data_IF_195304749519
#
_entry.id   IF_195304749519
#
_cell.length_a   1.000
_cell.length_b   1.000
_cell.length_c   1.000
_cell.angle_alpha   90.00
_cell.angle_beta   90.00
_cell.angle_gamma   90.00
#
_symmetry.space_group_name_H-M   'P 1'
#
loop_
_entity.id
_entity.type
_entity.pdbx_description
1 polymer ?
#
# COMPACT_ATOMS: atom_id res chain seq x y z
N UNK A 1 -19.90 -13.90 3.76
CA UNK A 1 -20.37 -13.22 2.49
C UNK A 1 -20.32 -11.78 3.09
N UNK A 2 -19.05 -11.14 2.90
CA UNK A 2 -18.35 -9.79 3.22
C UNK A 2 -19.14 -8.84 1.98
N UNK A 3 -19.53 -7.85 2.56
CA UNK A 3 -20.33 -6.50 1.44
C UNK A 3 -20.07 -5.63 1.03
N UNK A 4 -19.10 -5.06 0.18
CA UNK A 4 -18.76 -4.29 -0.35
C UNK A 4 -20.41 -3.18 -0.85
N UNK A 5 -20.13 -1.92 -0.66
CA UNK A 5 -21.58 -0.83 -0.65
C UNK A 5 -21.71 -0.97 -2.09
N UNK A 6 -20.90 -0.97 -3.00
CA UNK A 6 -21.48 -1.16 -4.55
C UNK A 6 -21.31 -2.53 -4.93
N UNK A 7 -20.72 -3.95 -4.85
CA UNK A 7 -20.15 -4.99 -5.01
C UNK A 7 -20.04 -5.47 -6.24
N UNK A 8 -19.56 -3.97 -7.06
CA UNK A 8 -19.00 -4.25 -8.31
C UNK A 8 -17.87 -3.43 -8.49
N UNK A 9 -17.26 -3.36 -9.42
CA UNK A 9 -15.74 -2.29 -9.10
C UNK A 9 -16.19 -1.74 -10.90
N UNK A 10 -15.89 -0.65 -10.86
CA UNK A 10 -15.73 0.45 -12.05
C UNK A 10 -14.26 0.74 -12.19
N UNK A 11 -13.39 0.48 -12.11
CA UNK A 11 -11.49 0.43 -12.13
C UNK A 11 -11.81 -0.65 -13.37
N UNK A 12 -10.58 -0.30 -14.42
CA UNK A 12 -10.12 -1.64 -15.21
C UNK A 12 -9.09 -1.64 -14.02
N UNK A 13 -8.97 -2.75 -13.27
CA UNK A 13 -8.42 -3.29 -12.34
C UNK A 13 -6.64 -4.28 -12.90
N UNK A 14 -7.48 -4.50 -14.20
CA UNK A 14 -6.96 -5.07 -14.99
C UNK A 14 -5.29 -4.40 -15.77
N UNK A 15 -5.67 -3.28 -15.87
CA UNK A 15 -4.77 -2.00 -16.52
C UNK A 15 -3.75 -0.89 -15.43
N UNK A 16 -4.75 -1.24 -14.16
CA UNK A 16 -3.85 -0.41 -13.54
C UNK A 16 -3.02 -1.64 -13.00
N UNK A 17 -3.11 -2.81 -12.63
CA UNK A 17 -1.96 -3.98 -12.04
C UNK A 17 -0.96 -3.92 -13.51
N UNK A 18 -1.02 -3.99 -14.39
CA UNK A 18 -0.37 -3.80 -15.57
C UNK A 18 0.51 -2.14 -15.20
N UNK A 19 -0.35 -1.22 -15.49
CA UNK A 19 0.69 -0.10 -14.76
C UNK A 19 1.31 0.24 -13.79
N UNK A 20 0.84 -0.78 -12.86
CA UNK A 20 1.87 -0.36 -11.51
C UNK A 20 2.78 -1.46 -11.51
N UNK A 21 2.50 -2.75 -11.82
CA UNK A 21 3.50 -3.62 -12.21
C UNK A 21 4.65 -2.86 -12.97
N UNK A 22 4.45 -2.56 -14.06
CA UNK A 22 5.83 -1.60 -15.22
C UNK A 22 6.11 -0.82 -14.25
N UNK A 23 5.43 0.15 -13.05
CA UNK A 23 6.39 1.08 -12.36
C UNK A 23 7.09 0.34 -11.88
N UNK A 24 6.64 -0.59 -10.76
CA UNK A 24 7.32 -1.42 -9.89
C UNK A 24 8.85 -1.80 -9.84
N UNK A 25 8.47 -2.78 -11.77
CA UNK A 25 9.55 -3.53 -12.40
C UNK A 25 10.74 -2.62 -13.24
N UNK A 26 9.94 -0.93 -13.24
CA UNK A 26 10.54 -0.08 -13.95
C UNK A 26 11.94 0.76 -12.85
N UNK A 27 11.38 0.40 -11.19
CA UNK A 27 12.51 0.94 -10.11
C UNK A 27 13.58 0.62 -9.96
N UNK A 28 14.49 1.55 -10.16
CA UNK A 28 15.94 1.35 -10.29
C UNK A 28 16.27 0.47 -8.61
N UNK A 29 15.49 1.39 -7.71
CA UNK A 29 15.86 0.31 -6.27
C UNK A 29 15.48 -0.69 -6.06
N UNK A 30 14.28 -0.98 -6.91
CA UNK A 30 13.47 -2.52 -6.40
C UNK A 30 14.35 -3.38 -7.78
N UNK A 31 14.42 -2.79 -8.99
CA UNK A 31 15.43 -3.54 -9.61
C UNK A 31 16.78 -3.82 -9.11
N UNK A 32 17.75 -3.11 -8.52
CA UNK A 32 18.74 -3.92 -7.65
C UNK A 32 18.59 -4.56 -6.58
N UNK A 33 17.48 -4.42 -6.07
CA UNK A 33 16.85 -5.68 -4.83
C UNK A 33 16.90 -6.85 -5.26
N UNK A 34 15.99 -7.15 -6.70
CA UNK A 34 15.68 -8.14 -7.09
C UNK A 34 17.03 -8.48 -7.68
N UNK A 35 18.11 -8.13 -7.59
CA UNK A 35 19.35 -8.76 -8.41
C UNK A 35 20.31 -8.98 -7.00
N UNK A 36 19.65 -8.85 -6.07
CA UNK A 36 20.53 -9.07 -5.27
C UNK A 36 21.20 -8.27 -4.23
N UNK A 37 21.22 -7.29 -4.61
CA UNK A 37 22.04 -6.05 -3.75
C UNK A 37 21.73 -6.45 -2.71
N UNK A 38 22.89 -6.12 -1.21
CA UNK A 38 22.41 -5.79 -0.39
C UNK A 38 21.98 -4.38 0.54
N UNK A 39 23.20 -3.84 -0.27
CA UNK A 39 22.56 -2.05 -0.05
C UNK A 39 21.22 -1.53 -0.51
N UNK A 40 21.04 -2.04 -1.64
CA UNK A 40 19.74 -1.86 -2.27
C UNK A 40 18.43 -2.46 -1.34
N UNK A 41 18.72 -3.62 -0.77
CA UNK A 41 17.68 -4.12 0.09
C UNK A 41 17.59 -3.54 1.51
N UNK A 42 18.87 -2.63 2.11
CA UNK A 42 18.97 -2.01 3.32
C UNK A 42 18.14 -0.95 2.89
N UNK A 43 18.41 -0.22 2.00
CA UNK A 43 17.96 1.07 1.27
C UNK A 43 16.70 0.99 1.55
N UNK A 44 15.87 -0.23 0.75
CA UNK A 44 14.26 -0.34 0.95
C UNK A 44 13.65 -0.15 2.39
N UNK A 45 14.32 -1.38 2.81
CA UNK A 45 14.14 -1.39 4.40
C UNK A 45 14.14 -0.18 5.17
N UNK A 46 15.44 0.52 5.20
CA UNK A 46 15.42 1.59 6.17
C UNK A 46 14.41 2.69 5.57
N UNK A 47 14.91 3.18 4.29
CA UNK A 47 14.39 4.32 3.69
C UNK A 47 12.63 4.57 3.46
N UNK A 48 12.25 3.17 3.37
CA UNK A 48 10.68 3.27 3.72
C UNK A 48 10.15 2.90 4.67
N UNK A 49 10.82 2.56 5.70
CA UNK A 49 10.55 2.29 7.57
C UNK A 49 9.59 3.94 7.55
N UNK A 50 9.51 5.21 7.28
CA UNK A 50 8.96 6.31 8.06
C UNK A 50 7.67 5.98 7.53
N UNK A 51 7.54 5.66 6.33
CA UNK A 51 6.24 4.99 5.56
C UNK A 51 5.69 4.16 6.42
N UNK A 52 6.07 3.17 6.34
CA UNK A 52 5.43 1.96 6.83
C UNK A 52 5.01 2.08 8.59
N UNK A 53 5.42 2.50 9.38
CA UNK A 53 5.46 2.94 10.64
C UNK A 53 4.37 3.95 10.69
N UNK A 54 4.25 5.13 9.74
CA UNK A 54 3.07 6.05 9.56
C UNK A 54 1.99 5.43 9.44
N UNK A 55 2.09 4.53 8.27
CA UNK A 55 0.70 4.08 7.61
C UNK A 55 -0.18 3.42 8.73
N UNK A 56 0.26 2.51 9.47
CA UNK A 56 -1.10 1.82 10.35
C UNK A 56 -1.47 2.81 10.79
N UNK A 57 -0.87 3.14 11.46
CA UNK A 57 -1.38 4.58 12.45
C UNK A 57 -2.11 5.61 11.65
N UNK A 58 -2.02 5.85 10.38
CA UNK A 58 -2.96 7.20 9.66
C UNK A 58 -4.11 6.15 9.39
N UNK A 59 -4.49 4.97 8.85
CA UNK A 59 -5.55 4.25 9.05
C UNK A 59 -6.45 4.23 10.60
N UNK A 60 -5.63 3.55 11.27
CA UNK A 60 -6.43 3.57 13.04
C UNK A 60 -7.17 5.34 12.95
N UNK A 61 -6.30 6.26 12.88
CA UNK A 61 -6.63 8.00 12.95
C UNK A 61 -7.84 8.55 11.79
N UNK A 62 -7.45 7.85 10.52
CA UNK A 62 -8.48 8.40 9.58
C UNK A 62 -9.88 7.38 10.24
N UNK A 63 -10.15 6.32 10.13
CA UNK A 63 -11.08 5.58 10.03
C UNK A 63 -11.84 5.72 11.14
N UNK A 64 -11.18 6.23 12.22
CA UNK A 64 -12.19 6.43 13.42
C UNK A 64 -12.86 8.23 13.49
N UNK A 65 -12.73 8.70 12.07
CA UNK A 65 -12.81 10.49 11.94
C UNK A 65 -13.81 10.65 10.64
N UNK A 66 -14.05 9.34 9.92
CA UNK A 66 -15.05 9.14 8.97
C UNK A 66 -16.27 9.82 8.86
N UNK A 67 -16.35 10.60 7.91
CA UNK A 67 -17.95 10.84 7.77
C UNK A 67 -18.90 9.75 7.10
N UNK A 68 -20.13 9.57 8.07
CA UNK A 68 -20.69 8.24 7.82
C UNK A 68 -21.99 9.44 7.73
N UNK A 69 -22.60 10.07 7.54
CA UNK A 69 -23.66 11.01 7.01
C UNK A 69 -24.10 11.28 5.67
N UNK A 70 -22.49 11.17 4.85
CA UNK A 70 -22.75 11.28 3.03
C UNK A 70 -23.36 9.40 2.90
N UNK A 71 -22.52 8.48 3.39
CA UNK A 71 -22.95 7.15 3.33
C UNK A 71 -24.42 6.68 3.75
N UNK A 72 -24.59 7.42 4.60
CA UNK A 72 -26.43 6.99 5.06
C UNK A 72 -27.68 7.52 4.14
N UNK A 73 -26.56 8.77 4.19
CA UNK A 73 -27.60 9.60 2.74
C UNK A 73 -27.90 8.70 1.34
N UNK A 74 -26.92 8.57 0.97
CA UNK A 74 -26.48 7.57 -0.54
C UNK A 74 -27.26 6.24 -0.62
N UNK A 75 -26.59 5.68 1.09
CA UNK A 75 -27.15 3.76 1.35
C UNK A 75 -27.82 3.79 1.70
N UNK A 76 -28.65 4.24 2.72
CA UNK A 76 -29.62 4.27 4.09
C UNK A 76 -28.91 3.77 4.92
N UNK A 77 -28.79 3.63 6.59
CA UNK A 77 -28.29 3.62 7.56
C UNK A 77 -28.10 2.05 8.01
N UNK A 78 -29.15 1.12 7.30
CA UNK A 78 -29.32 -0.46 7.66
C UNK A 78 -27.72 -0.68 6.83
N UNK A 79 -27.61 -0.76 5.32
CA UNK A 79 -26.54 -0.78 4.72
C UNK A 79 -25.20 -0.23 5.00
N UNK A 80 -25.31 1.12 5.27
CA UNK A 80 -23.75 1.43 5.81
C UNK A 80 -23.74 1.16 7.35
N UNK A 81 -24.11 1.00 8.17
CA UNK A 81 -23.66 -0.14 9.15
C UNK A 81 -23.10 -1.33 9.25
N UNK A 82 -24.46 -2.12 8.74
CA UNK A 82 -23.59 -3.26 7.89
C UNK A 82 -22.74 -3.80 7.53
N UNK A 83 -22.16 -2.55 6.52
CA UNK A 83 -21.09 -2.38 6.04
C UNK A 83 -19.61 -2.48 7.02
N UNK A 84 -20.31 -1.57 7.58
CA UNK A 84 -19.07 -0.98 8.39
C UNK A 84 -18.78 -1.79 9.43
N UNK A 85 -19.56 -2.63 9.92
CA UNK A 85 -19.07 -3.61 11.35
C UNK A 85 -18.63 -4.91 10.16
N UNK A 86 -19.27 -5.20 9.10
CA UNK A 86 -18.06 -6.26 8.37
C UNK A 86 -16.87 -5.42 7.72
N UNK A 87 -17.11 -4.54 7.75
CA UNK A 87 -15.50 -4.05 7.30
C UNK A 87 -14.74 -3.67 8.36
N UNK A 88 -15.14 -3.56 9.40
CA UNK A 88 -14.35 -4.15 10.69
C UNK A 88 -14.05 -5.28 11.04
N UNK A 89 -14.84 -6.50 10.70
CA UNK A 89 -14.08 -7.55 11.05
C UNK A 89 -13.57 -8.28 10.12
N UNK A 90 -13.36 -7.90 8.82
CA UNK A 90 -12.92 -8.01 7.89
C UNK A 90 -11.32 -7.43 8.03
N UNK A 91 -10.97 -6.28 8.25
CA UNK A 91 -10.18 -5.68 8.59
C UNK A 91 -9.24 -6.28 9.65
N UNK A 92 -9.81 -6.90 10.96
CA UNK A 92 -9.64 -7.56 12.05
C UNK A 92 -9.18 -8.81 11.23
N UNK A 93 -10.15 -9.71 10.94
CA UNK A 93 -9.77 -11.12 10.61
C UNK A 93 -8.23 -10.98 9.74
N UNK A 94 -8.17 -10.07 8.70
CA UNK A 94 -6.94 -10.00 7.75
C UNK A 94 -5.52 -9.56 8.64
N UNK A 95 -5.86 -8.55 9.82
CA UNK A 95 -5.12 -8.33 11.40
C UNK A 95 -4.55 -9.34 11.31
N UNK A 96 -5.35 -10.11 11.99
CA UNK A 96 -5.18 -11.52 12.97
C UNK A 96 -4.17 -12.38 11.76
N UNK A 97 -4.51 -12.68 10.40
CA UNK A 97 -4.22 -13.49 9.58
C UNK A 97 -2.90 -13.06 9.26
N UNK A 98 -2.31 -11.77 8.16
CA UNK A 98 -1.49 -10.98 7.86
C UNK A 98 -0.15 -10.91 9.11
N UNK A 99 -0.93 -10.47 10.30
CA UNK A 99 -0.10 -10.08 10.89
C UNK A 99 -0.13 -8.25 11.28
N UNK A 100 0.97 -7.11 11.65
CA UNK A 100 1.36 -6.29 11.66
C UNK A 100 2.06 -6.06 10.36
N UNK A 101 1.81 -5.70 9.53
CA UNK A 101 2.73 -5.46 7.96
C UNK A 101 4.28 -4.44 8.22
N UNK A 102 3.97 -3.48 9.78
CA UNK A 102 5.22 -3.05 10.35
C UNK A 102 6.01 -4.23 11.08
N UNK A 103 4.98 -4.75 11.97
CA UNK A 103 6.26 -5.67 12.39
C UNK A 103 6.70 -7.19 11.28
N UNK A 104 6.39 -7.37 10.06
CA UNK A 104 7.00 -7.99 9.28
C UNK A 104 7.80 -7.62 8.31
N UNK A 105 7.81 -6.13 8.04
CA UNK A 105 8.97 -5.33 8.04
C UNK A 105 10.22 -5.21 8.78
N UNK A 106 9.49 -5.24 9.96
CA UNK A 106 10.74 -5.35 11.22
C UNK A 106 11.55 -6.41 11.13
N UNK A 107 10.82 -7.54 11.06
CA UNK A 107 11.40 -8.80 10.65
C UNK A 107 12.50 -8.96 9.67
N UNK A 108 12.13 -8.96 8.32
CA UNK A 108 12.79 -8.52 6.82
C UNK A 108 14.34 -7.59 7.43
N UNK A 109 14.21 -6.55 7.91
CA UNK A 109 15.03 -5.85 8.36
C UNK A 109 15.75 -6.48 9.51
N UNK A 110 15.50 -7.30 10.59
CA UNK A 110 16.24 -7.33 11.52
C UNK A 110 17.23 -8.62 10.68
N UNK A 111 16.26 -9.76 9.54
CA UNK A 111 16.90 -10.35 9.09
C UNK A 111 18.59 -10.43 8.82
N UNK A 112 18.47 -8.68 8.17
CA UNK A 112 19.05 -8.01 7.19
C UNK A 112 20.08 -7.46 8.12
N UNK A 113 20.30 -7.24 9.48
CA UNK A 113 20.80 -6.62 10.77
C UNK A 113 20.84 -5.01 10.11
N UNK A 114 19.64 -4.48 9.34
CA UNK A 114 19.63 -3.06 8.96
C UNK A 114 18.36 -2.61 10.20
N UNK A 115 19.31 -1.19 10.73
CA UNK A 115 18.94 -0.64 12.01
C UNK A 115 18.13 0.52 11.49
N UNK A 116 16.25 0.04 11.58
CA UNK A 116 15.24 0.92 11.04
C UNK A 116 15.22 2.06 12.38
N UNK A 117 15.94 2.26 13.45
CA UNK A 117 16.64 3.80 14.17
C UNK A 117 17.43 5.01 13.33
N UNK A 118 18.21 4.26 12.56
CA UNK A 118 19.06 5.23 11.55
C UNK A 118 18.95 5.73 10.46
N UNK A 119 17.84 5.46 10.26
CA UNK A 119 16.85 5.74 9.12
C UNK A 119 17.00 7.26 8.42
N UNK A 120 17.17 7.76 7.19
CA UNK A 120 17.25 9.34 6.69
C UNK A 120 15.82 9.11 6.00
N UNK A 121 15.55 10.53 6.64
CA UNK A 121 14.18 10.86 5.91
C UNK A 121 14.79 11.48 4.85
N UNK A 122 14.44 11.05 2.96
CA UNK A 122 14.58 11.66 1.96
C UNK A 122 13.03 12.39 1.46
N UNK A 123 13.02 13.41 0.57
CA UNK A 123 12.23 14.56 0.95
C UNK A 123 10.57 13.37 -0.19
N UNK A 124 11.70 12.55 -1.29
CA UNK A 124 10.05 11.28 -1.52
C UNK A 124 9.19 10.57 -0.28
N UNK A 125 10.08 9.99 0.70
CA UNK A 125 9.48 9.56 1.71
C UNK A 125 8.57 10.16 2.51
N UNK A 126 8.78 11.62 2.86
CA UNK A 126 8.33 12.51 3.49
C UNK A 126 7.29 12.93 2.93
N UNK A 127 6.93 13.25 1.56
CA UNK A 127 5.71 13.28 0.45
C UNK A 127 4.82 12.76 0.71
N UNK A 128 5.24 11.12 0.71
CA UNK A 128 4.65 9.96 0.87
C UNK A 128 3.84 9.76 1.99
N UNK A 129 4.36 10.21 3.12
CA UNK A 129 3.76 10.24 4.43
C UNK A 129 3.13 11.31 4.67
N UNK A 130 3.09 12.46 4.04
CA UNK A 130 2.36 13.68 3.99
C UNK A 130 0.44 13.15 3.18
N UNK A 131 0.54 12.76 2.80
CA UNK A 131 -0.63 12.04 1.91
C UNK A 131 -1.95 11.27 3.13
N UNK A 132 -1.10 10.63 4.00
CA UNK A 132 -1.58 9.80 5.08
C UNK A 132 -2.53 10.89 6.24
N UNK A 133 -2.30 12.23 6.00
CA UNK A 133 -2.88 13.10 6.74
C UNK A 133 -3.90 13.98 5.87
N UNK A 134 -4.04 13.47 4.26
CA UNK A 134 -5.58 14.00 4.13
C UNK A 134 -6.51 14.41 4.81
N UNK A 135 -7.36 15.36 4.80
CA UNK A 135 -9.18 15.11 5.30
C UNK A 135 -10.06 14.80 3.98
N UNK A 136 -9.33 14.61 2.84
CA UNK A 136 -10.41 13.96 1.80
C UNK A 136 -10.31 12.92 1.63
N UNK A 137 -11.83 12.27 2.32
CA UNK A 137 -11.44 10.49 2.07
C UNK A 137 -11.16 10.17 0.54
N UNK A 138 -12.18 11.09 -0.31
CA UNK A 138 -11.69 9.65 -1.51
C UNK A 138 -9.97 10.01 -1.67
N UNK A 139 -9.08 11.16 -1.68
CA UNK A 139 -7.97 11.10 -1.77
C UNK A 139 -7.51 10.41 -0.86
N UNK A 140 -7.91 9.91 0.43
CA UNK A 140 -7.25 8.62 1.26
C UNK A 140 -7.65 7.87 0.92
N UNK A 141 -8.14 6.93 0.78
CA UNK A 141 -8.61 5.85 0.17
C UNK A 141 -7.87 5.26 -1.17
N UNK A 142 -7.88 6.36 -2.32
CA UNK A 142 -7.28 6.49 -3.72
C UNK A 142 -5.66 5.95 -2.72
N UNK A 143 -5.01 7.14 -1.86
CA UNK A 143 -3.85 6.86 -1.56
C UNK A 143 -3.80 5.39 -0.83
N UNK A 144 -4.84 4.55 -0.16
CA UNK A 144 -4.69 3.60 0.23
C UNK A 144 -4.54 2.58 -0.57
N UNK A 145 -5.32 2.46 -1.53
CA UNK A 145 -5.64 1.30 -2.74
C UNK A 145 -4.24 1.45 -3.41
N UNK A 146 -3.92 2.64 -3.87
CA UNK A 146 -2.75 2.64 -4.89
C UNK A 146 -1.28 2.06 -3.56
N UNK A 147 -1.46 2.13 -2.22
CA UNK A 147 -0.56 1.54 -1.46
C UNK A 147 -0.61 0.09 -1.94
N UNK A 148 -1.94 -0.37 -1.68
CA UNK A 148 -2.06 -1.97 -1.80
C UNK A 148 -1.31 -1.98 -3.27
N UNK A 149 -2.22 -1.38 -4.23
CA UNK A 149 -1.06 -2.25 -5.79
C UNK A 149 0.59 -1.77 -5.83
N UNK A 150 1.12 -1.38 -5.08
CA UNK A 150 2.47 -1.13 -5.15
C UNK A 150 2.90 -2.51 -4.64
N UNK A 151 2.40 -2.57 -3.16
CA UNK A 151 2.61 -3.57 -2.24
C UNK A 151 2.75 -5.01 -2.87
N UNK A 152 1.59 -5.19 -3.41
CA UNK A 152 1.09 -6.25 -4.12
C UNK A 152 2.46 -7.06 -5.42
N UNK A 153 2.42 -5.97 -6.17
CA UNK A 153 3.32 -6.29 -7.43
C UNK A 153 4.43 -6.10 -7.17
N UNK A 154 5.24 -4.84 -5.49
CA UNK A 154 6.32 -5.29 -5.67
C UNK A 154 7.00 -6.39 -4.90
N UNK A 155 5.78 -6.90 -4.04
CA UNK A 155 6.20 -8.40 -3.29
C UNK A 155 5.82 -9.70 -4.40
N UNK A 156 4.76 -9.50 -5.03
CA UNK A 156 5.07 -10.46 -6.20
C UNK A 156 6.39 -10.47 -6.88
N UNK A 157 7.06 -9.01 -7.49
CA UNK A 157 8.30 -8.84 -8.00
C UNK A 157 9.78 -9.39 -7.14
N UNK A 158 9.68 -8.97 -6.17
CA UNK A 158 10.90 -9.67 -5.08
C UNK A 158 10.49 -11.06 -4.79
N UNK A 159 9.89 -10.99 -4.51
CA UNK A 159 9.19 -12.66 -3.84
C UNK A 159 9.35 -13.85 -5.26
N UNK A 160 9.56 -13.18 -6.61
CA UNK A 160 9.68 -14.21 -7.27
C UNK A 160 11.11 -14.17 -7.86
N UNK A 161 11.92 -13.53 -6.96
CA UNK A 161 13.28 -13.20 -7.36
C UNK A 161 13.87 -14.06 -6.81
N UNK A 162 14.61 -15.48 -6.81
CA UNK A 162 15.62 -15.97 -5.91
C UNK A 162 16.78 -15.51 -5.40
N UNK A 163 17.66 -14.20 -6.36
CA UNK A 163 19.00 -13.45 -5.42
C UNK A 163 18.52 -12.58 -4.29
N UNK A 164 17.19 -11.96 -4.57
CA UNK A 164 16.44 -11.35 -3.37
C UNK A 164 16.13 -12.28 -1.92
N UNK A 165 15.78 -13.41 -2.49
CA UNK A 165 14.99 -14.32 -1.22
C UNK A 165 16.06 -14.98 -0.87
N UNK A 166 17.33 -15.55 -1.28
CA UNK A 166 18.77 -15.57 -0.88
C UNK A 166 19.14 -14.46 0.55
N UNK A 167 18.74 -13.66 0.38
CA UNK A 167 19.06 -12.54 1.57
C UNK A 167 18.53 -12.76 2.46
N UNK A 168 17.04 -13.49 3.04
CA UNK A 168 16.51 -13.60 4.06
C UNK A 168 16.41 -15.05 4.72
N UNK A 169 16.16 -15.86 5.58
CA UNK A 169 16.13 -16.70 6.45
C UNK A 169 15.26 -17.98 5.70
N UNK A 170 15.63 -18.74 5.58
CA UNK A 170 14.66 -19.66 5.15
C UNK A 170 14.00 -19.47 3.30
N UNK A 171 15.19 -18.38 2.51
CA UNK A 171 14.44 -17.83 1.07
C UNK A 171 13.50 -17.35 1.54
N UNK A 172 13.02 -16.74 2.16
CA UNK A 172 11.45 -16.50 2.43
C UNK A 172 11.47 -14.72 2.92
N UNK A 173 10.74 -13.76 2.22
CA UNK A 173 10.90 -12.51 2.88
C UNK A 173 8.89 -12.26 3.46
N UNK A 174 8.75 -12.45 4.56
CA UNK A 174 7.09 -12.73 5.27
C UNK A 174 6.31 -11.83 4.57
N UNK A 175 7.10 -10.30 4.58
CA UNK A 175 6.48 -9.24 4.79
C UNK A 175 5.69 -9.16 3.32
N UNK A 176 6.25 -9.85 2.13
CA UNK A 176 5.87 -10.11 0.68
C UNK A 176 5.13 -11.25 0.54
N UNK A 177 5.07 -12.31 1.47
CA UNK A 177 4.06 -13.55 1.39
C UNK A 177 2.70 -12.96 1.56
N UNK A 178 2.97 -12.40 2.48
CA UNK A 178 1.73 -11.82 2.99
C UNK A 178 0.32 -10.91 2.06
N UNK A 179 1.48 -10.40 1.26
CA UNK A 179 0.71 -9.58 -0.27
C UNK A 179 0.96 -10.13 -0.89
N UNK A 180 0.85 -11.86 -0.96
CA UNK A 180 1.04 -12.23 -2.23
C UNK A 180 0.27 -13.74 -1.75
N UNK A 181 -0.63 -13.93 -0.76
CA UNK A 181 -1.56 -14.32 -0.24
C UNK A 181 -2.90 -14.55 -0.83
N UNK A 182 -3.59 -15.27 -1.34
CA UNK A 182 -4.82 -15.51 -1.20
C UNK A 182 -5.90 -15.52 0.02
N UNK A 183 -6.67 -14.27 0.01
CA UNK A 183 -7.67 -14.23 1.29
C UNK A 183 -8.88 -14.49 0.96
N UNK A 184 -9.93 -15.24 1.76
CA UNK A 184 -11.11 -15.19 1.90
C UNK A 184 -11.96 -14.13 1.51
N UNK A 185 -12.72 -13.16 1.04
CA UNK A 185 -13.01 -11.73 1.08
C UNK A 185 -13.12 -10.78 0.04
N UNK A 186 -13.38 -10.06 0.12
CA UNK A 186 -12.78 -8.97 -0.51
C UNK A 186 -11.41 -8.36 0.11
N UNK A 187 -10.19 -8.45 -0.44
CA UNK A 187 -9.69 -7.36 -0.08
C UNK A 187 -9.59 -6.33 0.28
N UNK A 188 -8.33 -6.25 1.04
CA UNK A 188 -7.87 -4.60 0.86
C UNK A 188 -8.29 -3.08 0.15
N UNK A 189 -7.17 -3.92 -0.98
CA UNK A 189 -7.58 -2.90 -2.39
C UNK A 189 -9.04 -2.93 -2.33
N UNK A 190 -9.86 -3.89 -2.72
CA UNK A 190 -11.15 -3.51 -2.94
C UNK A 190 -12.05 -2.80 -1.96
N UNK A 191 -12.07 -3.26 -0.44
CA UNK A 191 -12.24 -2.17 0.23
C UNK A 191 -11.86 -0.84 0.03
N UNK A 192 -10.63 -0.41 -0.18
CA UNK A 192 -10.39 0.84 -0.34
C UNK A 192 -11.11 1.44 -1.78
N UNK A 193 -10.92 0.88 -2.71
CA UNK A 193 -11.75 0.98 -4.11
C UNK A 193 -13.50 1.69 -3.97
N UNK A 194 -13.89 0.60 -2.83
CA UNK A 194 -15.15 0.72 -3.04
C UNK A 194 -15.61 2.01 -2.02
N UNK A 195 -14.76 2.32 -0.85
CA UNK A 195 -14.96 3.78 -0.29
C UNK A 195 -14.55 4.71 -0.67
N UNK A 196 -13.38 4.88 -1.68
CA UNK A 196 -13.36 6.03 -2.89
C UNK A 196 -14.19 6.29 -3.38
N UNK A 197 -14.70 5.08 -4.54
CA UNK A 197 -16.50 5.59 -4.78
C UNK A 197 -17.17 6.12 -4.25
N UNK A 198 -17.75 5.20 -3.17
CA UNK A 198 -18.97 5.74 -2.00
C UNK A 198 -18.60 6.91 -1.64
N UNK A 199 -17.38 8.03 -1.52
CA UNK A 199 -17.61 9.16 -0.92
C UNK A 199 -16.81 9.93 -1.88
N UNK A 200 -16.81 9.40 -3.37
CA UNK A 200 -16.69 10.24 -4.56
C UNK A 200 -18.22 11.42 -4.98
N UNK A 201 -18.53 12.52 -4.93
CA UNK A 201 -19.62 12.87 -5.16
C UNK A 201 -20.30 12.83 -6.46
N UNK A 202 -19.68 12.22 -7.02
CA UNK A 202 -20.29 11.90 -8.83
C UNK A 202 -21.10 10.83 -8.39
N UNK A 203 -22.29 10.44 -9.04
CA UNK A 203 -23.08 9.10 -9.29
C UNK A 203 -22.23 8.66 -10.55
N UNK A 204 -22.35 9.25 -11.38
CA UNK A 204 -21.42 9.38 -12.85
C UNK A 204 -19.84 8.20 -12.42
N UNK A 205 -20.09 6.78 -12.56
CA UNK A 205 -19.78 5.22 -12.74
C UNK A 205 -17.98 6.01 -13.53
N UNK A 206 -18.40 6.96 -15.06
CA UNK A 206 -16.98 7.20 -16.05
C UNK A 206 -16.29 8.04 -15.22
N UNK A 207 -17.19 9.44 -14.33
CA UNK A 207 -16.58 10.42 -13.96
C UNK A 207 -15.56 9.75 -12.51
N UNK A 208 -16.48 9.13 -11.75
CA UNK A 208 -15.94 8.18 -10.60
C UNK A 208 -14.49 7.37 -10.64
N UNK A 209 -14.83 6.65 -11.62
CA UNK A 209 -13.51 5.47 -12.71
C UNK A 209 -12.25 6.37 -12.60
N UNK A 210 -12.40 7.61 -13.29
CA UNK A 210 -11.18 8.46 -13.73
C UNK A 210 -10.71 8.69 -12.53
N UNK A 211 -11.71 9.61 -11.53
CA UNK A 211 -11.16 10.43 -10.43
C UNK A 211 -10.11 9.24 -9.57
N UNK A 212 -10.71 7.97 -9.32
CA UNK A 212 -9.68 7.23 -8.33
C UNK A 212 -8.76 6.70 -9.21
N UNK A 213 -8.65 6.06 -10.53
CA UNK A 213 -7.75 6.38 -11.24
C UNK A 213 -6.73 7.11 -11.39
N UNK A 214 -7.14 8.25 -11.35
CA UNK A 214 -6.33 9.25 -11.22
C UNK A 214 -5.40 9.66 -10.21
N UNK A 215 -5.98 9.19 -8.64
CA UNK A 215 -5.72 9.31 -7.67
C UNK A 215 -4.91 8.38 -7.36
N UNK A 216 -5.37 7.24 -7.85
CA UNK A 216 -4.01 6.07 -7.55
C UNK A 216 -2.80 5.65 -7.95
N UNK A 217 -2.90 6.20 -9.31
CA UNK A 217 -1.84 6.22 -10.13
C UNK A 217 -0.63 8.10 -9.53
N UNK A 218 -1.38 8.62 -8.91
CA UNK A 218 -0.93 9.84 -8.72
C UNK A 218 -0.22 9.24 -7.47
N UNK A 219 -0.62 8.42 -6.31
CA UNK A 219 0.07 7.69 -5.28
C UNK A 219 1.56 6.87 -5.96
N UNK A 220 0.96 6.09 -6.77
CA UNK A 220 2.11 5.80 -7.63
C UNK A 220 3.17 6.71 -7.70
N UNK A 221 2.82 7.94 -8.47
CA UNK A 221 4.22 9.13 -9.16
C UNK A 221 4.64 9.23 -7.63
N UNK A 222 4.18 9.33 -6.58
CA UNK A 222 5.00 9.78 -4.99
C UNK A 222 6.11 8.47 -4.86
N UNK A 223 5.36 7.20 -4.88
CA UNK A 223 5.67 6.63 -4.71
C UNK A 223 7.54 6.34 -5.53
N UNK A 224 6.86 6.64 -7.01
CA UNK A 224 8.46 6.14 -7.64
C UNK A 224 8.80 7.64 -7.74
N UNK A 225 9.37 8.47 -6.92
CA UNK A 225 9.53 9.67 -6.53
C UNK A 225 10.28 9.27 -5.20
N UNK A 226 10.19 8.70 -4.00
CA UNK A 226 10.05 8.16 -2.66
C UNK A 226 11.52 7.52 -3.29
N UNK A 227 11.16 6.04 -3.95
CA UNK A 227 12.03 4.96 -4.49
C UNK A 227 13.64 5.38 -5.28
N UNK A 228 13.25 6.38 -5.94
CA UNK A 228 14.42 7.25 -7.09
C UNK A 228 15.29 7.80 -5.51
N UNK A 229 14.51 8.90 -4.77
CA UNK A 229 15.50 9.60 -3.68
C UNK A 229 15.82 8.69 -3.18
N UNK A 230 15.11 7.86 -2.35
CA UNK A 230 16.39 5.90 -1.54
C UNK A 230 17.25 5.64 -1.93
N UNK A 231 16.86 5.86 -3.55
CA UNK A 231 17.99 4.89 -4.62
C UNK A 231 19.34 6.08 -4.65
N UNK A 232 19.03 6.88 -5.12
CA UNK A 232 20.22 8.40 -4.50
C UNK A 232 20.93 8.59 -4.20
N UNK A 233 20.37 8.08 -2.57
CA UNK A 233 20.76 8.42 -1.36
C UNK A 233 21.87 7.15 -1.14
N UNK A 234 21.51 6.05 -1.24
CA UNK A 234 21.98 5.13 -1.16
C UNK A 234 23.51 5.00 -1.99
N UNK A 235 23.63 5.79 -3.33
CA UNK A 235 24.53 5.32 -4.04
C UNK A 235 25.70 6.52 -3.71
N UNK A 236 24.94 8.28 -3.08
CA UNK A 236 25.59 9.05 -2.41
C UNK A 236 27.24 8.33 -1.46
N UNK A 237 26.30 7.18 -0.61
CA UNK A 237 26.74 6.96 0.44
C UNK A 237 27.65 6.04 0.05
N UNK A 238 27.74 5.72 -0.68
CA UNK A 238 29.08 4.33 -1.27
C UNK A 238 30.29 5.26 -1.70
N UNK A 239 31.88 4.28 -0.88
CA UNK A 239 32.54 5.00 -1.27
C UNK A 239 33.11 4.54 -2.62
N UNK A 240 33.55 5.57 -3.21
CA UNK A 240 33.87 5.22 -4.73
C UNK A 240 35.50 4.57 -4.89
#
# INVERSE_FOLDING_TARGET
MYALLYGDTILDRGALREFMRAQVRGAPLLRACAEGDTAAVAALLSGFWPFVDAFEKAIDRQVAGLPIRPLVERFGRERTHAYFDMARAAVREMHEEEGSHALLWQEGARARRVDLAEYQLVDGVERLVAQATTRDPVAFFCWLAGTEYIAEEMAAYLCESPRFLALFPEGRWTWGEAHTEVHDGPSHLEIDEDLARAYHPSDDDAVASRALWDGIVACQALFADAAADVYDRMNMLQPA
#
